data_IF_555559455177
#
_entry.id   IF_555559455177
#
_cell.length_a   1.000
_cell.length_b   1.000
_cell.length_c   1.000
_cell.angle_alpha   90.00
_cell.angle_beta   90.00
_cell.angle_gamma   90.00
#
_symmetry.space_group_name_H-M   'P 1'
#
loop_
_entity.id
_entity.type
_entity.pdbx_description
1 polymer ?
#
# COMPACT_ATOMS: atom_id res chain seq x y z
N UNK A 1 4.81 1.02 -20.81
CA UNK A 1 4.31 0.75 -19.35
C UNK A 1 2.82 1.11 -19.84
N UNK A 2 1.84 0.22 -19.36
CA UNK A 2 0.22 -0.14 -19.51
C UNK A 2 -0.01 1.16 -19.18
N UNK A 3 0.34 2.24 -18.30
CA UNK A 3 0.21 3.58 -17.95
C UNK A 3 0.09 4.64 -19.36
N UNK A 4 1.58 4.82 -19.56
CA UNK A 4 1.58 5.64 -21.14
C UNK A 4 1.22 5.17 -21.80
N UNK A 5 -0.10 3.47 -22.40
CA UNK A 5 -0.81 3.65 -22.69
C UNK A 5 -2.27 3.99 -23.13
N UNK A 6 -2.91 4.18 -22.10
CA UNK A 6 -3.88 4.61 -21.69
C UNK A 6 -4.52 6.07 -22.38
N UNK A 7 -5.39 5.72 -23.00
CA UNK A 7 -5.89 6.64 -24.27
C UNK A 7 -7.70 7.08 -23.84
N UNK A 8 -8.13 6.30 -23.43
CA UNK A 8 -9.76 5.68 -23.39
C UNK A 8 -10.07 5.74 -22.47
N UNK A 9 -10.95 6.72 -22.20
CA UNK A 9 -11.67 6.36 -20.90
C UNK A 9 -11.87 4.78 -19.64
N UNK A 10 -11.87 4.18 -21.14
CA UNK A 10 -11.92 2.72 -20.27
C UNK A 10 -10.80 2.00 -19.98
N UNK A 11 -9.63 2.66 -20.08
CA UNK A 11 -8.20 2.48 -20.15
C UNK A 11 -7.73 2.80 -18.37
N UNK A 12 -7.99 4.41 -18.64
CA UNK A 12 -7.75 5.25 -17.07
C UNK A 12 -9.22 4.51 -16.04
N UNK A 13 -9.97 4.08 -16.36
CA UNK A 13 -10.39 3.37 -15.64
C UNK A 13 -10.21 2.08 -14.92
N UNK A 14 -9.83 0.93 -15.89
CA UNK A 14 -8.91 -0.15 -15.39
C UNK A 14 -7.93 0.35 -14.68
N UNK A 15 -6.96 1.34 -14.84
CA UNK A 15 -6.04 1.38 -14.28
C UNK A 15 -6.35 2.48 -12.93
N UNK A 16 -7.11 3.10 -12.21
CA UNK A 16 -8.21 3.58 -11.38
C UNK A 16 -8.18 2.45 -10.68
N UNK A 17 -8.95 1.42 -10.96
CA UNK A 17 -9.05 -0.14 -10.26
C UNK A 17 -8.12 -0.57 -9.73
N UNK A 18 -7.07 -0.92 -10.81
CA UNK A 18 -5.93 -2.20 -10.69
C UNK A 18 -5.31 -0.72 -9.23
N UNK A 19 -4.96 0.24 -9.23
CA UNK A 19 -3.99 0.88 -7.87
C UNK A 19 -5.11 1.11 -7.04
N UNK A 20 -6.43 1.00 -6.84
CA UNK A 20 -7.35 0.92 -5.58
C UNK A 20 -7.51 -0.55 -4.89
N UNK A 21 -7.18 -1.35 -6.09
CA UNK A 21 -7.03 -2.80 -5.35
C UNK A 21 -5.07 -3.25 -5.49
N UNK A 22 -4.24 -2.58 -5.61
CA UNK A 22 -3.25 -2.23 -4.98
C UNK A 22 -2.90 -1.98 -3.70
N UNK A 23 -3.24 -0.16 -3.66
CA UNK A 23 -3.62 0.19 -2.30
C UNK A 23 -4.85 -0.59 -1.28
N UNK A 24 -5.64 -1.51 -1.24
CA UNK A 24 -6.52 -2.34 -0.08
C UNK A 24 -5.35 -3.41 -0.27
N UNK A 25 -4.34 -3.91 -1.18
CA UNK A 25 -3.67 -5.23 -0.91
C UNK A 25 -2.35 -4.46 0.68
N UNK A 26 -1.65 -3.34 0.28
CA UNK A 26 -1.09 -2.36 1.12
C UNK A 26 -1.38 -2.13 2.54
N UNK A 27 -2.63 -1.72 2.53
CA UNK A 27 -3.59 -1.30 3.77
C UNK A 27 -3.66 -2.72 4.33
N UNK A 28 -4.12 -4.00 4.10
CA UNK A 28 -3.89 -5.57 4.71
C UNK A 28 -2.66 -5.60 5.17
N UNK A 29 -1.62 -5.29 4.28
CA UNK A 29 -0.06 -5.73 5.06
C UNK A 29 0.02 -4.72 6.00
N UNK A 30 -0.23 -3.70 5.92
CA UNK A 30 0.19 -2.80 6.91
C UNK A 30 -0.65 -2.93 8.18
N UNK A 31 -2.16 -3.50 7.92
CA UNK A 31 -2.52 -3.85 9.31
C UNK A 31 -2.02 -5.26 10.05
N UNK A 32 -1.58 -5.93 8.98
CA UNK A 32 -0.89 -7.34 9.48
C UNK A 32 0.34 -6.95 10.46
N UNK A 33 0.71 -6.07 9.63
CA UNK A 33 2.60 -5.79 10.27
C UNK A 33 1.97 -5.12 11.57
N UNK A 34 1.57 -4.05 11.63
CA UNK A 34 0.74 -3.19 12.97
C UNK A 34 0.28 -4.27 14.14
N UNK A 35 -0.45 -5.53 13.96
CA UNK A 35 -0.94 -6.33 14.72
C UNK A 35 0.51 -7.13 15.11
N UNK A 36 1.24 -7.88 13.98
CA UNK A 36 2.74 -8.53 14.62
C UNK A 36 3.66 -7.37 15.69
N UNK A 37 3.38 -6.15 15.18
CA UNK A 37 4.14 -5.01 15.77
C UNK A 37 3.84 -4.91 17.17
N UNK A 38 2.59 -4.91 17.68
CA UNK A 38 1.72 -5.20 18.60
C UNK A 38 2.40 -6.27 19.92
N UNK A 39 2.10 -8.00 19.05
CA UNK A 39 2.67 -9.00 19.20
C UNK A 39 4.13 -9.36 19.93
N UNK A 40 5.30 -8.57 18.93
CA UNK A 40 6.22 -8.61 18.81
C UNK A 40 6.60 -7.56 20.38
N UNK A 41 6.05 -6.51 20.40
CA UNK A 41 6.04 -5.96 21.49
C UNK A 41 5.75 -6.42 22.78
N UNK A 42 4.47 -6.91 22.94
CA UNK A 42 4.24 -8.07 24.23
C UNK A 42 5.22 -9.30 24.18
N UNK A 43 5.63 -9.67 23.27
CA UNK A 43 6.49 -11.21 23.30
C UNK A 43 8.10 -11.21 22.81
N UNK A 44 8.67 -10.33 24.05
CA UNK A 44 10.27 -10.30 23.47
C UNK A 44 10.94 -11.12 23.36
N UNK A 45 10.53 -12.69 23.55
CA UNK A 45 11.19 -13.58 23.38
C UNK A 45 10.87 -14.42 21.75
N UNK A 46 9.74 -13.90 21.33
CA UNK A 46 9.31 -13.91 19.85
C UNK A 46 9.82 -12.87 18.92
N UNK A 47 9.83 -11.66 19.47
CA UNK A 47 10.60 -10.23 18.75
C UNK A 47 11.97 -10.50 19.18
N UNK A 48 13.05 -10.23 17.78
CA UNK A 48 14.52 -10.10 18.16
C UNK A 48 14.66 -8.76 18.51
N UNK A 49 14.31 -8.43 19.87
CA UNK A 49 14.63 -6.73 20.23
C UNK A 49 16.01 -6.68 20.57
N UNK A 50 17.24 -7.41 20.02
CA UNK A 50 18.21 -6.89 20.24
C UNK A 50 18.62 -6.88 18.56
N UNK A 51 17.76 -6.90 17.37
CA UNK A 51 18.15 -6.51 16.05
C UNK A 51 16.65 -6.08 15.67
N UNK A 52 16.90 -4.64 15.24
CA UNK A 52 15.51 -3.66 15.52
C UNK A 52 14.82 -3.51 14.09
N UNK A 53 15.50 -4.10 13.33
CA UNK A 53 15.23 -4.26 11.52
C UNK A 53 15.40 -5.58 11.32
N UNK A 54 15.62 -6.85 12.20
CA UNK A 54 15.10 -8.33 11.55
C UNK A 54 13.30 -8.32 11.54
N UNK A 55 13.40 -9.13 10.37
CA UNK A 55 12.05 -9.16 10.09
C UNK A 55 10.63 -9.73 10.89
N UNK A 56 11.41 -10.34 12.11
CA UNK A 56 10.56 -10.52 13.55
C UNK A 56 10.65 -9.56 14.47
N UNK A 57 10.98 -8.37 14.20
CA UNK A 57 11.22 -7.05 15.08
C UNK A 57 10.03 -6.33 15.18
N UNK A 58 9.41 -5.15 16.25
CA UNK A 58 8.09 -5.06 16.52
C UNK A 58 8.57 -3.48 15.47
N UNK A 59 9.80 -2.99 15.58
CA UNK A 59 10.45 -1.74 15.17
C UNK A 59 10.46 -2.07 13.56
N UNK A 60 10.92 -3.14 13.02
CA UNK A 60 10.66 -3.22 11.54
C UNK A 60 9.21 -2.91 11.21
N UNK A 61 8.33 -4.24 11.54
CA UNK A 61 7.02 -4.05 11.32
C UNK A 61 6.26 -2.68 11.25
N UNK A 62 6.73 -1.94 12.64
CA UNK A 62 6.16 -0.86 12.31
C UNK A 62 6.52 0.00 11.50
N UNK A 63 8.18 0.26 10.96
CA UNK A 63 8.38 1.00 9.75
C UNK A 63 7.77 0.30 8.61
N UNK A 64 7.44 -1.37 8.44
CA UNK A 64 6.57 -1.57 7.07
C UNK A 64 5.30 -1.13 7.00
N UNK A 65 4.66 -1.38 8.21
CA UNK A 65 3.35 -0.63 8.13
C UNK A 65 2.96 0.98 7.84
N UNK A 66 4.17 1.42 8.52
CA UNK A 66 3.82 3.16 7.43
C UNK A 66 4.40 2.70 6.81
N UNK A 67 5.37 2.21 5.85
CA UNK A 67 5.77 2.67 4.21
C UNK A 67 4.64 1.96 3.18
N UNK A 68 4.01 0.74 3.83
CA UNK A 68 2.97 0.16 3.11
C UNK A 68 1.51 1.22 3.44
N UNK A 69 0.92 1.86 4.47
CA UNK A 69 0.24 3.22 4.30
C UNK A 69 0.25 4.11 4.22
N UNK A 70 1.87 4.87 3.47
CA UNK A 70 1.93 5.63 2.54
C UNK A 70 2.46 5.46 0.87
N UNK A 71 2.36 3.87 0.70
CA UNK A 71 2.38 3.37 -0.71
C UNK A 71 0.95 3.20 -1.11
N UNK A 72 0.01 2.45 -0.56
CA UNK A 72 -1.61 2.65 -0.55
C UNK A 72 -2.26 4.26 -0.58
N UNK A 73 -1.82 5.48 0.44
CA UNK A 73 -2.52 6.59 0.04
C UNK A 73 -1.92 6.90 -1.33
N UNK A 74 -0.41 6.47 -2.01
CA UNK A 74 0.02 7.21 -3.15
C UNK A 74 -0.42 6.20 -4.07
N UNK A 75 -0.90 5.35 -4.16
CA UNK A 75 -1.47 4.44 -4.75
C UNK A 75 -2.97 4.75 -5.30
N UNK A 76 -3.95 5.26 -4.02
CA UNK A 76 -5.40 6.04 -3.82
C UNK A 76 -4.91 7.04 -4.71
N UNK A 77 -3.66 7.93 -4.55
CA UNK A 77 -3.51 9.27 -5.15
C UNK A 77 -3.79 8.72 -7.14
N UNK A 78 -2.61 7.89 -7.47
CA UNK A 78 -2.85 7.46 -8.42
C UNK A 78 -4.23 7.14 -9.32
N UNK A 79 -4.73 5.78 -8.37
CA UNK A 79 -6.48 5.99 -8.56
C UNK A 79 -7.57 6.94 -9.07
N UNK A 80 -7.13 8.12 -8.39
CA UNK A 80 -8.25 9.57 -8.46
C UNK A 80 -7.69 10.30 -9.73
N UNK A 81 -5.94 10.29 -9.66
CA UNK A 81 -5.90 10.69 -10.87
C UNK A 81 -6.38 10.40 -12.16
N UNK A 82 -6.31 8.94 -12.16
CA UNK A 82 -6.84 8.00 -13.24
C UNK A 82 -8.29 7.81 -13.63
N UNK A 83 -9.21 8.23 -12.49
CA UNK A 83 -10.52 8.37 -12.89
C UNK A 83 -10.89 10.16 -13.08
N UNK A 84 -9.91 10.91 -12.71
CA UNK A 84 -10.18 12.39 -13.22
C UNK A 84 -9.98 12.17 -14.72
N UNK A 85 -8.69 11.57 -15.73
CA UNK A 85 -8.54 11.17 -16.82
C UNK A 85 -9.57 11.01 -17.79
N UNK A 86 -9.97 9.59 -16.61
CA UNK A 86 -11.17 8.85 -17.63
C UNK A 86 -12.33 10.02 -18.13
N UNK A 87 -13.02 10.88 -17.10
CA UNK A 87 -13.86 11.79 -17.16
C UNK A 87 -13.85 12.60 -18.09
N UNK A 88 -12.20 13.30 -18.09
CA UNK A 88 -11.62 14.08 -19.25
C UNK A 88 -11.52 13.98 -20.36
N UNK A 89 -11.21 12.17 -20.59
CA UNK A 89 -11.14 12.25 -22.12
C UNK A 89 -12.25 11.44 -22.47
N UNK A 90 -13.50 11.37 -21.51
CA UNK A 90 -14.97 10.94 -22.02
C UNK A 90 -15.70 11.99 -22.11
N UNK A 91 -15.65 13.48 -21.92
CA UNK A 91 -16.67 14.72 -22.45
C UNK A 91 -15.83 14.91 -23.77
#
# INVERSE_FOLDING_TARGET
ALVANAKTPADHMKLARHFNAMAEKHEAEALEHEALAVEYTRNPRMGSSKTPMSPNSAEHCKYFAEHCRKAAKEMRAMAAAHEAMAKEVGK
#
